data_IF_740021460138
#
_entry.id   IF_740021460138
#
_cell.length_a   1.000
_cell.length_b   1.000
_cell.length_c   1.000
_cell.angle_alpha   90.00
_cell.angle_beta   90.00
_cell.angle_gamma   90.00
#
_symmetry.space_group_name_H-M   'P 1'
#
loop_
_entity.id
_entity.type
_entity.pdbx_description
1 polymer ?
#
# COMPACT_ATOMS: atom_id res chain seq x y z
N UNK A 1 7.52 6.96 26.11
CA UNK A 1 6.85 6.69 25.08
C UNK A 1 6.14 5.35 25.05
N UNK A 2 5.06 5.61 23.86
CA UNK A 2 3.64 4.17 24.22
C UNK A 2 4.30 3.38 23.61
N UNK A 3 3.90 2.52 23.59
CA UNK A 3 3.80 1.18 22.65
C UNK A 3 2.54 0.25 22.93
N UNK A 4 1.85 0.26 21.66
CA UNK A 4 0.81 -0.68 21.52
C UNK A 4 1.04 -1.90 20.96
N UNK A 5 0.78 -2.73 21.15
CA UNK A 5 1.17 -4.13 21.14
C UNK A 5 -0.46 -4.62 20.13
N UNK A 6 -0.11 -5.55 18.84
CA UNK A 6 -1.54 -5.97 18.16
C UNK A 6 -0.71 -6.94 17.60
N UNK A 7 -2.28 -8.01 17.58
CA UNK A 7 -1.97 -9.22 16.62
C UNK A 7 -2.92 -8.74 15.15
N UNK A 8 -1.97 -8.58 13.90
CA UNK A 8 -2.61 -8.68 12.56
C UNK A 8 -2.14 -9.71 12.07
N UNK A 9 -3.70 -10.04 11.16
CA UNK A 9 -3.47 -11.02 10.16
C UNK A 9 -3.74 -10.58 8.92
N UNK A 10 -3.68 -9.61 8.57
CA UNK A 10 -3.37 -9.20 7.22
C UNK A 10 -1.70 -9.10 6.26
N UNK A 11 -1.91 -9.94 5.36
CA UNK A 11 -0.49 -9.93 4.50
C UNK A 11 -0.11 -8.84 4.62
N UNK A 12 1.40 -8.42 4.36
CA UNK A 12 2.13 -7.40 3.88
C UNK A 12 1.64 -6.36 3.21
N UNK A 13 1.32 -6.85 1.86
CA UNK A 13 1.75 -6.15 1.01
C UNK A 13 -0.29 -5.41 0.50
N UNK A 14 -0.57 -5.54 1.90
CA UNK A 14 -2.06 -4.72 1.59
C UNK A 14 -1.47 -3.53 2.34
N UNK A 15 -2.47 -2.45 2.03
CA UNK A 15 -2.70 -0.69 2.68
C UNK A 15 -3.25 -0.66 3.88
N UNK A 16 -4.33 -1.73 4.20
CA UNK A 16 -5.44 -1.85 5.17
C UNK A 16 -4.69 -3.26 5.90
N UNK A 17 -4.83 -2.83 7.25
CA UNK A 17 -4.60 -3.59 8.62
C UNK A 17 -5.88 -3.79 9.54
N UNK A 18 -5.83 -5.28 9.52
CA UNK A 18 -7.06 -5.62 10.51
C UNK A 18 -5.78 -6.08 11.76
N UNK A 19 -5.93 -4.63 12.85
CA UNK A 19 -5.76 -4.79 14.29
C UNK A 19 -6.02 -5.23 15.34
N UNK A 20 -5.85 -6.73 16.12
CA UNK A 20 -6.64 -6.96 17.30
C UNK A 20 -5.89 -6.06 18.52
N UNK A 21 -6.31 -5.07 19.28
CA UNK A 21 -5.27 -4.67 20.21
C UNK A 21 -4.96 -5.84 21.18
N UNK A 22 -3.76 -6.17 21.39
CA UNK A 22 -2.72 -7.03 22.95
C UNK A 22 -3.45 -6.60 24.33
N UNK A 23 -1.85 -5.05 23.86
CA UNK A 23 -1.58 -4.61 25.04
C UNK A 23 -0.97 -3.02 24.52
N UNK A 24 -1.10 -2.12 25.88
CA UNK A 24 -0.49 -0.93 25.70
C UNK A 24 0.28 -0.77 27.03
N UNK A 25 1.34 -0.10 26.68
CA UNK A 25 2.80 -0.50 27.08
C UNK A 25 2.96 1.45 27.39
N UNK A 26 3.67 1.48 28.49
CA UNK A 26 4.46 3.12 28.56
C UNK A 26 5.94 2.23 28.64
N UNK A 27 6.44 2.99 28.16
CA UNK A 27 8.03 2.10 28.29
C UNK A 27 8.52 3.44 27.88
N UNK A 28 9.96 3.56 28.91
CA UNK A 28 11.25 4.84 28.54
C UNK A 28 11.82 4.41 27.12
N UNK A 29 12.15 5.85 27.16
CA UNK A 29 12.88 5.66 25.51
C UNK A 29 14.12 4.77 25.34
N UNK A 30 14.49 4.87 26.46
CA UNK A 30 15.80 3.36 26.76
C UNK A 30 15.86 2.15 26.74
N UNK A 31 14.30 1.81 26.79
CA UNK A 31 13.70 0.66 25.99
C UNK A 31 14.46 0.13 24.23
N UNK A 32 14.14 1.34 23.46
CA UNK A 32 15.17 0.99 22.12
C UNK A 32 16.49 0.83 22.16
N UNK A 33 17.08 -0.26 22.05
CA UNK A 33 18.62 -0.51 21.91
C UNK A 33 19.16 -0.18 21.08
N UNK A 34 18.35 -0.17 19.90
CA UNK A 34 19.19 0.72 18.30
C UNK A 34 17.83 1.79 17.67
N UNK A 35 18.21 3.20 17.81
CA UNK A 35 17.42 3.72 17.19
C UNK A 35 17.49 4.25 15.85
N UNK A 36 17.30 2.72 15.23
CA UNK A 36 16.70 2.72 13.45
C UNK A 36 15.44 3.34 13.08
N UNK A 37 15.27 4.09 12.59
CA UNK A 37 13.53 4.47 12.29
C UNK A 37 13.22 3.34 11.43
N UNK A 38 13.80 2.62 10.45
CA UNK A 38 13.58 1.74 9.69
C UNK A 38 13.60 0.27 10.69
N UNK A 39 14.64 0.22 11.30
CA UNK A 39 14.58 -1.64 12.37
C UNK A 39 15.13 -0.91 13.48
N UNK A 40 13.88 -0.73 14.21
CA UNK A 40 14.07 -0.69 15.64
C UNK A 40 13.97 -2.07 16.29
N UNK A 41 15.30 -1.89 17.26
CA UNK A 41 15.01 -3.21 18.48
C UNK A 41 14.57 -2.52 19.49
N UNK A 42 13.37 -3.13 20.22
CA UNK A 42 12.70 -3.00 20.97
C UNK A 42 13.20 -4.06 22.27
N UNK A 43 13.55 -3.64 23.44
CA UNK A 43 14.10 -4.54 24.49
C UNK A 43 13.22 -4.53 26.03
N UNK A 44 12.52 -5.40 25.98
CA UNK A 44 11.54 -5.28 27.27
C UNK A 44 11.89 -6.55 28.52
N UNK A 45 11.66 -6.21 29.35
CA UNK A 45 11.34 -7.07 30.83
C UNK A 45 10.79 -8.43 30.41
N UNK A 46 11.35 -9.50 30.76
CA UNK A 46 11.22 -10.63 30.87
C UNK A 46 9.97 -11.14 31.22
N UNK A 47 9.28 -10.52 32.39
CA UNK A 47 8.42 -10.59 33.17
C UNK A 47 6.84 -10.62 32.39
N UNK A 48 6.68 -10.22 31.28
CA UNK A 48 5.59 -9.96 30.40
C UNK A 48 5.70 -10.79 29.13
N UNK A 49 6.52 -11.66 28.85
CA UNK A 49 7.00 -12.33 27.78
C UNK A 49 5.61 -12.77 27.10
N UNK A 50 4.63 -13.48 27.61
CA UNK A 50 3.95 -14.20 27.67
C UNK A 50 2.51 -13.15 26.72
N UNK A 51 2.58 -12.10 26.78
CA UNK A 51 1.82 -10.92 26.11
C UNK A 51 2.82 -10.44 25.33
N UNK A 52 4.18 -10.43 24.98
CA UNK A 52 4.62 -10.38 23.95
C UNK A 52 5.12 -11.06 22.38
N UNK A 53 4.63 -12.34 23.46
CA UNK A 53 4.77 -13.45 22.16
C UNK A 53 3.43 -14.11 21.62
N UNK A 54 2.08 -13.47 21.54
CA UNK A 54 1.37 -13.41 21.44
C UNK A 54 1.10 -12.23 19.58
N UNK A 55 2.30 -10.88 20.00
CA UNK A 55 2.12 -10.40 19.42
C UNK A 55 3.16 -10.06 18.01
N UNK A 56 2.48 -10.01 16.66
CA UNK A 56 3.03 -9.62 15.32
C UNK A 56 3.31 -8.18 14.85
N UNK A 57 2.82 -7.03 15.62
CA UNK A 57 2.75 -5.79 15.16
C UNK A 57 2.82 -4.86 16.10
N UNK A 58 3.25 -3.83 16.45
CA UNK A 58 3.21 -2.85 17.05
C UNK A 58 3.18 -1.62 16.46
N UNK A 59 2.62 -0.09 17.15
CA UNK A 59 2.83 1.05 16.65
C UNK A 59 3.64 1.55 17.99
N UNK A 60 4.73 2.07 17.91
CA UNK A 60 5.35 2.93 18.77
C UNK A 60 5.34 4.46 18.73
N UNK A 61 4.82 5.14 19.65
CA UNK A 61 4.50 6.60 19.81
C UNK A 61 5.44 7.17 19.62
N UNK A 62 5.12 8.68 19.90
CA UNK A 62 6.25 9.62 20.00
C UNK A 62 7.56 9.23 20.58
N UNK A 63 8.70 9.16 19.37
CA UNK A 63 9.02 10.38 18.40
C UNK A 63 9.00 9.61 17.04
N UNK A 64 8.63 8.34 17.08
CA UNK A 64 8.81 7.34 16.04
C UNK A 64 7.39 7.90 15.57
N UNK A 65 6.31 7.73 16.17
CA UNK A 65 4.86 7.71 15.04
C UNK A 65 4.64 6.82 14.27
N UNK A 66 4.96 5.44 14.30
CA UNK A 66 5.41 4.76 13.19
C UNK A 66 4.46 2.85 13.69
N UNK A 67 4.05 2.39 12.37
CA UNK A 67 4.06 1.34 12.56
C UNK A 67 5.04 0.29 12.55
N UNK A 68 5.24 -0.79 12.94
CA UNK A 68 6.05 -2.07 12.89
C UNK A 68 5.38 -3.47 12.73
N UNK A 69 6.26 -4.44 11.74
CA UNK A 69 6.16 -5.65 12.30
C UNK A 69 7.06 -6.19 12.99
N UNK A 70 6.58 -7.11 13.96
CA UNK A 70 7.56 -7.60 15.18
C UNK A 70 8.08 -9.02 14.73
N UNK A 71 9.11 -9.12 14.24
CA UNK A 71 10.36 -10.25 14.38
C UNK A 71 9.76 -11.44 15.24
N UNK A 72 11.08 -12.39 15.61
CA UNK A 72 11.20 -13.36 16.31
C UNK A 72 11.39 -12.56 17.98
N UNK A 73 10.89 -12.64 18.44
CA UNK A 73 11.30 -12.00 20.17
C UNK A 73 12.64 -12.82 20.39
N UNK A 74 13.88 -12.55 21.41
CA UNK A 74 14.86 -13.35 22.04
C UNK A 74 15.12 -12.61 22.97
N UNK A 75 14.72 -14.06 24.22
CA UNK A 75 14.81 -14.12 25.57
C UNK A 75 16.29 -14.18 25.48
N UNK A 76 17.07 -12.98 26.57
CA UNK A 76 18.42 -13.02 26.99
C UNK A 76 18.37 -13.30 28.20
N UNK A 77 19.85 -14.04 28.49
CA UNK A 77 19.73 -14.09 30.17
C UNK A 77 20.37 -13.45 31.20
N UNK A 78 20.15 -11.78 30.64
CA UNK A 78 19.84 -10.29 31.46
C UNK A 78 18.65 -10.16 31.88
N UNK A 79 17.80 -11.24 31.57
CA UNK A 79 16.41 -10.94 31.64
C UNK A 79 15.91 -10.07 30.88
N UNK A 80 16.51 -9.99 29.82
CA UNK A 80 15.75 -8.92 28.74
C UNK A 80 15.09 -9.51 27.93
N UNK A 81 13.99 -9.08 27.19
CA UNK A 81 13.14 -9.62 25.64
C UNK A 81 13.46 -8.72 24.69
N UNK A 82 14.39 -9.55 23.57
CA UNK A 82 14.98 -8.10 22.44
C UNK A 82 14.10 -8.75 21.36
N UNK A 83 13.32 -7.31 20.54
CA UNK A 83 12.34 -7.94 19.52
C UNK A 83 12.66 -6.47 18.52
N UNK A 84 13.42 -7.95 17.21
CA UNK A 84 13.57 -6.79 16.39
C UNK A 84 12.50 -6.79 15.76
N UNK A 85 12.63 -5.13 14.94
CA UNK A 85 10.93 -4.66 14.20
C UNK A 85 11.93 -4.08 13.02
N UNK A 86 10.57 -4.55 12.05
CA UNK A 86 10.78 -3.48 10.81
C UNK A 86 9.30 -2.75 10.29
N UNK A 87 9.77 -1.61 9.82
CA UNK A 87 8.56 -0.52 9.54
C UNK A 87 7.61 -1.06 8.88
N UNK A 88 6.26 -1.01 8.83
CA UNK A 88 5.33 -0.99 7.77
C UNK A 88 5.39 0.44 7.33
N UNK A 89 6.39 0.58 6.14
CA UNK A 89 5.74 2.34 5.60
C UNK A 89 4.80 2.29 4.79
N UNK A 90 3.82 1.21 4.47
CA UNK A 90 2.40 1.36 3.42
C UNK A 90 1.07 1.80 4.48
N UNK A 91 1.26 1.25 5.80
CA UNK A 91 0.22 1.36 6.38
C UNK A 91 0.74 2.52 7.46
N UNK A 92 1.96 2.67 7.88
CA UNK A 92 2.48 4.30 8.37
C UNK A 92 2.01 5.21 7.37
N UNK A 93 2.30 5.19 6.61
CA UNK A 93 1.84 6.65 5.23
C UNK A 93 0.57 6.16 4.19
N UNK A 94 0.12 5.39 4.85
CA UNK A 94 -1.36 4.81 3.94
C UNK A 94 -2.04 6.35 3.83
N UNK A 95 -2.24 6.92 4.29
CA UNK A 95 -3.58 8.61 3.90
C UNK A 95 -2.45 9.30 2.85
N UNK A 96 -0.92 9.51 3.39
CA UNK A 96 -0.24 10.30 2.36
C UNK A 96 -0.44 9.53 0.84
N UNK A 97 -0.20 8.35 0.87
CA UNK A 97 -0.25 7.38 -0.61
C UNK A 97 -1.65 7.58 -1.32
N UNK A 98 -2.84 7.66 -0.80
CA UNK A 98 -3.63 7.19 -0.89
C UNK A 98 -4.35 8.64 -1.33
N UNK A 99 -3.59 9.79 -1.06
CA UNK A 99 -4.21 11.23 -1.36
C UNK A 99 -2.98 11.90 -2.23
N UNK A 100 -1.75 11.17 -2.65
CA UNK A 100 -1.30 11.16 -3.47
C UNK A 100 -1.56 11.41 -4.71
N UNK A 101 -1.26 12.45 -5.70
CA UNK A 101 -1.72 12.66 -6.93
C UNK A 101 -0.51 11.61 -7.60
N UNK A 102 -0.88 10.82 -8.51
CA UNK A 102 -0.26 9.52 -9.28
C UNK A 102 -1.06 9.82 -10.54
N UNK A 103 0.10 9.04 -11.71
CA UNK A 103 -0.77 8.77 -13.31
C UNK A 103 -0.97 6.81 -12.79
N UNK A 104 -1.33 6.19 -13.07
CA UNK A 104 -1.41 4.87 -12.94
C UNK A 104 -1.93 4.33 -14.19
N UNK A 105 -0.71 3.50 -14.94
CA UNK A 105 -1.00 2.74 -16.24
C UNK A 105 -0.73 1.45 -16.06
N UNK A 106 -1.78 0.49 -16.94
CA UNK A 106 -1.57 -0.84 -16.68
C UNK A 106 -2.09 -1.17 -18.23
N UNK A 107 -1.27 -2.32 -18.35
CA UNK A 107 -2.03 -3.43 -19.68
C UNK A 107 -1.93 -4.37 -19.52
N UNK A 108 -2.91 -4.62 -19.50
CA UNK A 108 -3.27 -6.00 -19.53
C UNK A 108 -2.75 -7.36 -20.57
N UNK A 109 -2.04 -7.09 -21.59
CA UNK A 109 -1.07 -7.54 -22.81
C UNK A 109 0.22 -6.60 -22.83
N UNK A 110 1.27 -7.28 -23.00
CA UNK A 110 2.83 -7.09 -22.69
C UNK A 110 3.17 -6.24 -23.80
N UNK A 111 2.20 -6.54 -24.88
CA UNK A 111 2.87 -6.05 -26.43
C UNK A 111 1.62 -5.04 -27.37
N UNK A 112 0.58 -4.53 -26.23
CA UNK A 112 -0.69 -3.99 -26.62
C UNK A 112 -0.15 -2.46 -26.86
N UNK A 113 -0.11 -1.30 -28.02
CA UNK A 113 -0.18 -0.01 -27.63
C UNK A 113 -0.77 0.64 -27.46
N UNK A 114 -1.95 -0.06 -26.62
CA UNK A 114 -3.24 0.02 -26.70
C UNK A 114 -3.63 -0.30 -24.91
N UNK A 115 -3.29 0.79 -23.89
CA UNK A 115 -3.79 0.43 -22.45
C UNK A 115 -5.17 -0.11 -22.08
N UNK A 116 -5.10 -1.11 -21.76
CA UNK A 116 -6.45 -2.26 -21.82
C UNK A 116 -5.97 -2.84 -20.36
N UNK A 117 -7.23 -2.24 -19.61
CA UNK A 117 -7.62 -2.89 -17.91
C UNK A 117 -8.49 -3.02 -17.84
N UNK A 118 -8.75 -4.64 -17.55
CA UNK A 118 -9.99 -4.62 -17.46
C UNK A 118 -10.49 -4.29 -15.96
N UNK A 119 -10.18 -4.16 -15.21
CA UNK A 119 -10.21 -3.08 -13.62
C UNK A 119 -10.25 -1.90 -13.78
N UNK A 120 -9.50 -1.49 -14.89
CA UNK A 120 -9.83 0.41 -14.76
C UNK A 120 -10.16 0.70 -16.14
N UNK A 121 -11.36 0.74 -16.36
CA UNK A 121 -12.60 1.24 -16.91
C UNK A 121 -12.42 2.71 -17.45
N UNK A 122 -11.16 2.96 -18.51
CA UNK A 122 -11.25 4.21 -19.05
C UNK A 122 -12.51 4.68 -20.07
N UNK A 123 -12.92 5.42 -19.45
CA UNK A 123 -14.46 5.92 -20.65
C UNK A 123 -13.57 6.82 -21.86
N UNK A 124 -13.58 5.36 -23.10
CA UNK A 124 -12.74 5.89 -24.05
C UNK A 124 -14.43 6.81 -25.18
N UNK A 125 -14.48 7.93 -24.94
CA UNK A 125 -15.56 8.67 -25.01
C UNK A 125 -15.35 8.98 -26.57
N UNK A 126 -15.61 8.36 -27.64
CA UNK A 126 -15.64 8.50 -29.07
C UNK A 126 -16.87 9.27 -29.92
N UNK A 127 -15.90 10.58 -29.55
CA UNK A 127 -16.72 12.14 -30.65
C UNK A 127 -17.40 11.72 -31.90
N UNK A 128 -18.47 11.12 -32.43
CA UNK A 128 -18.80 11.05 -33.63
C UNK A 128 -18.93 12.16 -34.34
N UNK A 129 -18.38 12.91 -35.78
CA UNK A 129 -19.26 13.85 -36.19
C UNK A 129 -19.33 13.26 -37.61
N UNK A 130 -20.85 12.97 -37.44
CA UNK A 130 -22.08 12.68 -38.66
C UNK A 130 -22.19 14.04 -39.81
N UNK A 131 -21.61 13.82 -40.68
CA UNK A 131 -22.04 15.06 -41.80
C UNK A 131 -22.68 14.05 -42.74
N UNK A 132 -23.44 14.88 -42.81
CA UNK A 132 -24.91 14.61 -43.99
C UNK A 132 -24.68 15.71 -45.28
N UNK A 133 -24.85 15.05 -46.34
CA UNK A 133 -24.43 15.34 -47.55
C UNK A 133 -26.07 15.81 -48.20
N UNK A 134 -26.63 16.75 -49.00
CA UNK A 134 -27.64 17.12 -49.19
C UNK A 134 -27.77 16.40 -50.55
N UNK A 135 -27.21 15.34 -51.22
CA UNK A 135 -27.01 14.90 -52.25
C UNK A 135 -27.21 13.52 -52.22
N UNK A 136 -27.93 12.52 -52.85
CA UNK A 136 -27.68 11.20 -52.71
C UNK A 136 -26.38 10.91 -54.10
N UNK A 137 -25.91 9.84 -53.05
CA UNK A 137 -24.36 9.54 -54.60
C UNK A 137 -25.60 8.21 -55.48
N UNK A 138 -25.23 9.03 -56.11
CA UNK A 138 -25.20 7.81 -57.84
C UNK A 138 -24.64 6.44 -57.36
N UNK A 139 -24.79 5.08 -57.24
CA UNK A 139 -23.43 4.21 -56.97
C UNK A 139 -23.61 4.29 -58.80
N UNK A 140 -23.90 4.23 -59.95
CA UNK A 140 -24.03 3.85 -61.08
C UNK A 140 -23.08 4.98 -61.82
N UNK A 141 -22.78 5.82 -61.46
CA UNK A 141 -22.08 7.24 -62.16
C UNK A 141 -20.56 7.85 -61.61
N UNK A 142 -20.27 7.32 -60.12
CA UNK A 142 -18.81 7.68 -59.68
C UNK A 142 -18.05 6.98 -58.56
N UNK A 143 -17.02 7.33 -59.18
CA UNK A 143 -15.87 6.34 -58.29
C UNK A 143 -15.92 7.25 -56.99
N UNK A 144 -16.24 6.85 -55.96
CA UNK A 144 -15.96 7.26 -54.33
C UNK A 144 -15.16 6.81 -53.42
N UNK A 145 -14.18 7.68 -52.99
CA UNK A 145 -13.16 7.94 -52.39
C UNK A 145 -13.40 8.18 -51.06
N UNK A 146 -13.36 7.31 -49.79
CA UNK A 146 -13.30 7.77 -48.56
C UNK A 146 -11.96 7.36 -47.76
N UNK A 147 -11.87 8.94 -47.25
CA UNK A 147 -10.46 8.81 -46.64
C UNK A 147 -10.92 8.68 -45.03
N UNK A 148 -9.97 8.04 -44.00
CA UNK A 148 -11.04 8.45 -42.94
C UNK A 148 -9.03 8.42 -42.46
N UNK A 149 -8.79 9.79 -42.08
CA UNK A 149 -7.57 9.93 -40.91
C UNK A 149 -8.31 9.76 -39.46
N UNK A 150 -7.12 9.04 -38.42
CA UNK A 150 -7.28 8.78 -36.99
C UNK A 150 -6.24 9.89 -36.62
N UNK A 151 -6.81 10.73 -35.50
CA UNK A 151 -5.44 11.24 -34.69
C UNK A 151 -5.62 10.78 -33.22
#
# INVERSE_FOLDING_TARGET
>A
MLLQLYQNSTPPPHMGRRLNPIAAINVPESVIEKMDLLNPVITLKNDQFSQYAAANYCKLGAPFNRYYFLGTATAGEDGLTRIPCHVDVLYTYRNQILNAECIAERSSSAYSDYLQDEYIKVEQGYKYNVSKFNYSFDPDTGDYILLVSGS
#
